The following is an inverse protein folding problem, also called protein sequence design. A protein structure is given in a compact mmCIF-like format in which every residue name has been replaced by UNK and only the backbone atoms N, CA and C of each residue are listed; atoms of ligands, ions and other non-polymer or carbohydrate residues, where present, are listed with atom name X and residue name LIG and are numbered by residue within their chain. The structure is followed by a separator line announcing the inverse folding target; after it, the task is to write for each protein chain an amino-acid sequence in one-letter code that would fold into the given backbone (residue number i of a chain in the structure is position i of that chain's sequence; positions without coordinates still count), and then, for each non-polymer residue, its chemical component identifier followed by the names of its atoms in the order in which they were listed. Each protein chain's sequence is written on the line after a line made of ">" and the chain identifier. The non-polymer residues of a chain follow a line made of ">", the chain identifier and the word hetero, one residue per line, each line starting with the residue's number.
data_IF_300708945884
#
_entry.id   IF_300708945884
#
_cell.length_a   1.000
_cell.length_b   1.000
_cell.length_c   1.000
_cell.angle_alpha   90.00
_cell.angle_beta   90.00
_cell.angle_gamma   90.00
#
_symmetry.space_group_name_H-M   'P 1'
#
loop_
_entity.id
_entity.type
_entity.pdbx_description
1 polymer ?
#
# COMPACT_ATOMS: atom_id res chain seq x y z
N UNK A 1 39.32 -58.19 36.44
CA UNK A 1 39.04 -57.23 37.58
C UNK A 1 37.87 -56.70 37.04
N UNK A 2 36.50 -56.82 36.72
CA UNK A 2 35.76 -55.58 35.69
C UNK A 2 34.80 -54.55 36.45
N UNK A 3 35.28 -53.20 36.14
CA UNK A 3 34.90 -52.13 36.61
C UNK A 3 33.50 -52.04 36.72
N UNK A 4 32.70 -51.82 37.10
CA UNK A 4 31.49 -52.41 37.20
C UNK A 4 31.04 -50.34 37.84
N UNK A 5 31.75 -49.54 38.56
CA UNK A 5 31.72 -49.03 39.46
C UNK A 5 31.16 -47.74 38.50
N UNK A 6 32.14 -46.94 37.84
CA UNK A 6 31.62 -46.07 36.71
C UNK A 6 30.34 -45.59 36.26
N UNK A 7 30.33 -46.66 35.34
CA UNK A 7 28.33 -46.61 34.85
C UNK A 7 27.48 -46.18 35.53
N UNK A 8 26.90 -46.70 36.76
CA UNK A 8 25.89 -46.28 37.10
C UNK A 8 25.70 -44.71 37.63
N UNK A 9 27.22 -43.94 37.49
CA UNK A 9 27.24 -42.36 38.16
C UNK A 9 27.23 -41.96 37.34
N UNK A 10 28.03 -42.59 36.08
CA UNK A 10 27.01 -41.46 34.64
C UNK A 10 25.82 -41.55 33.97
N UNK A 11 24.97 -42.62 34.31
CA UNK A 11 23.56 -42.77 34.06
C UNK A 11 23.09 -41.64 35.25
N UNK A 12 23.17 -41.55 36.38
CA UNK A 12 23.04 -40.48 37.54
C UNK A 12 23.07 -38.97 36.92
N UNK A 13 24.53 -38.97 36.59
CA UNK A 13 24.52 -37.50 36.11
C UNK A 13 23.82 -37.37 34.58
N UNK A 14 23.76 -37.96 33.93
CA UNK A 14 22.78 -37.87 32.63
C UNK A 14 21.24 -37.43 33.30
N UNK A 15 20.57 -38.31 33.97
CA UNK A 15 19.09 -37.76 34.57
C UNK A 15 19.50 -36.64 34.80
N UNK A 16 20.05 -35.83 35.64
CA UNK A 16 19.94 -34.72 36.58
C UNK A 16 20.04 -34.29 35.43
N UNK A 17 21.17 -33.72 34.19
CA UNK A 17 21.33 -33.24 33.51
C UNK A 17 19.93 -32.80 32.42
N UNK A 18 19.23 -33.79 31.95
CA UNK A 18 18.01 -34.07 31.08
C UNK A 18 16.68 -33.45 32.01
N UNK A 19 17.02 -33.79 33.39
CA UNK A 19 15.70 -33.00 34.05
C UNK A 19 15.93 -31.29 34.31
N UNK A 20 17.08 -31.30 34.75
CA UNK A 20 17.50 -30.33 35.65
C UNK A 20 17.65 -28.87 34.28
N UNK A 21 18.19 -29.26 33.21
CA UNK A 21 18.63 -28.62 32.54
C UNK A 21 16.78 -27.73 31.64
N UNK A 22 16.03 -28.64 31.25
CA UNK A 22 14.56 -28.07 31.12
C UNK A 22 14.03 -27.43 31.95
N UNK A 23 14.16 -27.89 33.41
CA UNK A 23 13.85 -26.89 35.29
C UNK A 23 14.49 -25.73 34.74
N UNK A 24 15.39 -25.41 34.40
CA UNK A 24 16.24 -24.10 34.69
C UNK A 24 15.65 -23.44 33.28
N UNK A 25 15.56 -23.41 32.14
CA UNK A 25 15.02 -22.86 31.09
C UNK A 25 12.82 -22.55 31.40
N UNK A 26 12.57 -23.59 31.79
CA UNK A 26 11.23 -23.28 32.52
C UNK A 26 11.49 -21.78 33.60
N UNK A 27 12.48 -22.17 34.39
CA UNK A 27 11.99 -20.99 35.45
C UNK A 27 12.59 -19.79 34.70
N UNK A 28 13.03 -19.61 33.39
CA UNK A 28 13.67 -18.18 32.84
C UNK A 28 12.41 -17.64 31.44
N UNK A 29 11.84 -18.16 31.93
CA UNK A 29 10.12 -18.25 30.83
C UNK A 29 9.60 -17.31 31.51
N UNK A 30 9.93 -15.45 30.92
CA UNK A 30 9.44 -14.21 31.03
C UNK A 30 8.53 -14.01 30.05
N UNK A 31 7.37 -14.55 31.55
CA UNK A 31 5.96 -13.78 30.79
C UNK A 31 5.82 -12.03 30.85
N UNK A 32 5.62 -11.89 29.38
CA UNK A 32 5.64 -10.56 28.81
C UNK A 32 4.19 -9.83 30.20
N UNK A 33 4.95 -8.91 30.70
CA UNK A 33 4.07 -7.75 31.92
C UNK A 33 3.31 -7.10 30.59
N UNK A 34 1.52 -7.44 31.00
CA UNK A 34 1.07 -5.99 30.51
C UNK A 34 1.17 -4.77 30.97
N UNK A 35 1.88 -3.28 30.36
CA UNK A 35 2.36 -2.49 30.42
C UNK A 35 0.87 -1.55 31.00
N UNK A 36 1.60 -1.72 32.45
CA UNK A 36 0.00 -0.80 33.63
C UNK A 36 0.10 1.02 32.47
N UNK A 37 -0.90 1.24 32.48
CA UNK A 37 -0.79 2.71 31.59
C UNK A 37 -1.03 3.48 33.58
N UNK A 38 0.31 3.96 32.97
CA UNK A 38 0.55 5.13 34.19
C UNK A 38 -0.58 5.98 34.09
N UNK A 39 -1.27 6.54 35.52
CA UNK A 39 -1.83 7.64 36.03
C UNK A 39 -1.94 8.78 35.26
N UNK A 40 -0.90 9.08 35.16
CA UNK A 40 -0.34 10.01 34.09
C UNK A 40 -1.08 10.59 33.28
N UNK A 41 -1.10 8.80 32.23
CA UNK A 41 -1.82 9.11 31.47
C UNK A 41 -3.30 9.42 31.17
N UNK A 42 -4.20 9.02 31.88
CA UNK A 42 -5.21 8.43 32.08
C UNK A 42 -5.69 9.75 32.62
N UNK A 43 -5.17 10.81 33.66
CA UNK A 43 -5.39 11.81 34.26
C UNK A 43 -5.15 13.14 32.45
N UNK A 44 -4.18 12.87 32.10
CA UNK A 44 -3.67 13.82 30.50
C UNK A 44 -5.23 13.05 29.98
N UNK A 45 -5.69 11.83 28.96
CA UNK A 45 -7.00 11.95 28.72
C UNK A 45 -7.78 12.34 29.56
N UNK A 46 -8.13 12.39 30.57
CA UNK A 46 -9.69 12.73 31.07
C UNK A 46 -9.51 14.42 31.05
N UNK A 47 -8.28 14.83 30.97
CA UNK A 47 -8.12 16.47 30.88
C UNK A 47 -8.36 17.31 28.99
N UNK A 48 -7.65 16.42 28.29
CA UNK A 48 -7.67 16.52 26.96
C UNK A 48 -8.68 15.65 26.12
N UNK A 49 -9.21 14.99 26.38
CA UNK A 49 -10.67 13.81 26.09
C UNK A 49 -11.51 15.40 25.63
N UNK A 50 -12.14 15.70 24.62
CA UNK A 50 -12.91 16.16 24.03
C UNK A 50 -14.18 15.82 24.59
N UNK A 51 -14.70 16.80 25.25
CA UNK A 51 -16.37 16.33 25.90
C UNK A 51 -17.28 16.15 24.88
N UNK A 52 -17.97 15.18 25.69
CA UNK A 52 -18.67 13.90 24.49
C UNK A 52 -19.86 14.50 23.65
N UNK A 53 -20.39 15.80 23.88
CA UNK A 53 -21.04 16.47 23.21
C UNK A 53 -20.26 17.05 21.66
N UNK A 54 -18.57 17.57 21.61
CA UNK A 54 -18.15 17.12 20.63
C UNK A 54 -17.79 15.78 19.90
N UNK A 55 -18.83 14.59 20.02
CA UNK A 55 -18.38 13.59 19.37
C UNK A 55 -18.93 13.50 18.26
N UNK A 56 -20.11 14.32 18.10
CA UNK A 56 -21.03 14.84 16.73
C UNK A 56 -20.07 15.88 16.19
N UNK A 57 -20.10 15.88 15.15
CA UNK A 57 -19.60 17.26 14.32
C UNK A 57 -21.28 18.34 14.34
N UNK A 58 -21.08 19.32 14.08
CA UNK A 58 -22.32 20.30 14.30
C UNK A 58 -22.73 20.03 12.97
N UNK A 59 -22.41 19.30 11.92
CA UNK A 59 -22.79 18.96 10.42
C UNK A 59 -22.54 17.92 10.05
N UNK A 60 -23.43 17.21 9.26
CA UNK A 60 -23.15 16.18 8.57
C UNK A 60 -21.80 16.38 7.56
N UNK A 61 -21.00 15.12 7.44
CA UNK A 61 -19.96 15.80 6.13
C UNK A 61 -20.40 14.92 5.33
N UNK A 62 -20.09 15.69 4.75
CA UNK A 62 -20.40 15.11 2.54
C UNK A 62 -19.85 13.72 2.62
N UNK A 63 -20.14 13.15 2.02
CA UNK A 63 -19.98 11.62 1.92
C UNK A 63 -18.74 12.20 0.99
N UNK A 64 -17.47 11.83 0.89
CA UNK A 64 -16.82 12.01 -0.13
C UNK A 64 -16.30 11.40 -1.36
N UNK A 65 -16.92 9.92 -0.99
CA UNK A 65 -17.79 9.13 -1.81
C UNK A 65 -19.02 9.57 -3.02
N UNK A 66 -19.59 10.32 -2.55
CA UNK A 66 -20.92 10.53 -3.29
C UNK A 66 -20.62 12.00 -3.99
N UNK A 67 -19.41 12.80 -3.91
CA UNK A 67 -19.40 13.54 -5.24
C UNK A 67 -19.81 13.21 -7.03
N UNK A 68 -20.37 14.16 -7.26
CA UNK A 68 -20.52 14.18 -8.97
C UNK A 68 -19.58 13.91 -9.64
N UNK A 69 -19.50 12.07 -9.76
CA UNK A 69 -17.70 11.67 -10.47
C UNK A 69 -17.77 12.86 -11.86
N UNK A 70 -17.27 13.99 -11.74
CA UNK A 70 -16.67 14.80 -12.94
C UNK A 70 -15.80 14.58 -13.66
N UNK A 71 -15.63 14.20 -15.53
CA UNK A 71 -14.80 13.57 -16.32
C UNK A 71 -13.40 14.51 -15.77
N UNK A 72 -12.11 13.40 -15.74
CA UNK A 72 -11.03 13.66 -15.12
C UNK A 72 -10.22 14.91 -15.95
N UNK A 73 -9.02 15.60 -15.47
CA UNK A 73 -8.93 16.46 -16.17
C UNK A 73 -8.12 16.06 -17.51
N UNK A 74 -7.92 16.77 -18.74
CA UNK A 74 -7.50 16.25 -20.02
C UNK A 74 -6.22 16.77 -20.60
N UNK A 75 -5.73 17.56 -19.29
CA UNK A 75 -4.11 17.96 -19.93
C UNK A 75 -3.06 16.60 -19.67
N UNK A 76 -2.45 16.62 -20.44
CA UNK A 76 -1.51 16.12 -20.66
C UNK A 76 -1.68 14.58 -21.48
N UNK A 77 -3.18 14.22 -21.81
CA UNK A 77 -3.87 13.00 -22.29
C UNK A 77 -2.92 12.53 -23.29
N UNK A 78 -2.12 13.34 -24.02
CA UNK A 78 -1.58 12.59 -25.33
C UNK A 78 -0.04 12.21 -24.82
N UNK A 79 -0.02 12.17 -23.44
CA UNK A 79 1.34 11.79 -22.89
C UNK A 79 1.00 9.93 -22.59
N UNK A 80 -0.38 9.63 -22.25
CA UNK A 80 -0.87 8.60 -21.71
C UNK A 80 -1.52 7.82 -23.30
N UNK A 81 -2.26 8.41 -23.75
CA UNK A 81 -3.04 7.38 -24.81
C UNK A 81 -2.53 8.00 -25.86
N UNK A 82 -2.87 6.73 -27.03
CA UNK A 82 -1.86 7.08 -28.66
C UNK A 82 -3.40 8.21 -28.99
N UNK A 83 -3.46 8.98 -30.29
CA UNK A 83 -4.28 9.39 -31.06
C UNK A 83 -5.04 8.62 -31.42
N UNK A 84 -4.85 7.64 -32.02
CA UNK A 84 -5.97 6.40 -32.57
C UNK A 84 -6.92 5.50 -31.55
N UNK A 85 -6.22 6.03 -30.26
CA UNK A 85 -6.95 5.11 -29.09
C UNK A 85 -7.85 6.59 -28.57
N UNK A 86 -7.41 7.55 -28.80
CA UNK A 86 -8.80 9.04 -28.11
C UNK A 86 -9.96 8.93 -29.45
N UNK A 87 -8.92 9.08 -30.74
CA UNK A 87 -10.05 9.30 -31.73
C UNK A 87 -11.56 8.06 -31.66
N UNK A 88 -10.93 7.00 -31.27
CA UNK A 88 -12.24 5.98 -30.76
C UNK A 88 -12.89 5.68 -30.05
N UNK A 89 -12.34 6.36 -28.70
CA UNK A 89 -12.92 7.05 -27.49
C UNK A 89 -13.81 8.11 -27.71
N UNK A 90 -13.51 9.50 -28.15
CA UNK A 90 -14.41 10.58 -28.83
C UNK A 90 -15.86 10.33 -29.26
N UNK A 91 -15.08 9.16 -30.49
CA UNK A 91 -16.61 8.74 -31.73
C UNK A 91 -17.34 7.72 -30.84
N UNK A 92 -16.78 6.73 -30.05
CA UNK A 92 -18.09 6.45 -29.19
C UNK A 92 -17.44 5.43 -28.16
N UNK A 93 -17.40 6.05 -26.91
CA UNK A 93 -16.68 5.59 -25.71
C UNK A 93 -17.27 5.06 -24.89
N UNK A 94 -18.62 4.05 -25.21
CA UNK A 94 -19.55 2.75 -24.95
C UNK A 94 -18.88 1.38 -26.03
N UNK A 95 -18.37 1.81 -27.28
CA UNK A 95 -17.56 0.70 -27.87
C UNK A 95 -16.18 0.43 -27.38
N UNK A 96 -15.56 1.18 -26.68
CA UNK A 96 -14.39 1.14 -26.47
C UNK A 96 -14.05 0.49 -24.51
N UNK A 97 -15.05 0.80 -23.85
CA UNK A 97 -15.58 0.52 -22.56
C UNK A 97 -16.73 0.63 -22.04
N UNK A 98 -17.32 -0.64 -22.03
CA UNK A 98 -18.78 -1.21 -22.23
C UNK A 98 -19.62 -0.53 -21.00
N UNK A 99 -18.79 -0.12 -19.94
CA UNK A 99 -19.32 0.84 -18.68
C UNK A 99 -18.78 2.15 -18.59
N UNK A 100 -18.43 2.64 -19.72
CA UNK A 100 -18.03 4.24 -20.03
C UNK A 100 -18.93 5.29 -19.72
N UNK A 101 -18.71 5.90 -18.70
CA UNK A 101 -19.55 7.32 -18.19
C UNK A 101 -20.12 8.42 -19.33
N UNK A 102 -18.65 8.71 -19.77
CA UNK A 102 -18.55 9.61 -21.31
C UNK A 102 -20.40 9.39 -22.16
N UNK A 103 -21.01 10.61 -22.94
CA UNK A 103 -21.80 10.24 -23.91
C UNK A 103 -21.32 9.90 -24.57
N UNK A 104 -21.60 9.07 -26.01
CA UNK A 104 -21.60 9.50 -27.74
C UNK A 104 -21.57 11.23 -27.65
N UNK A 105 -20.90 11.83 -27.82
CA UNK A 105 -20.88 13.67 -28.81
C UNK A 105 -21.89 14.05 -29.91
N UNK A 106 -21.80 12.33 -30.77
CA UNK A 106 -22.43 12.62 -31.97
C UNK A 106 -21.31 13.46 -33.22
N UNK A 107 -20.28 13.63 -32.47
CA UNK A 107 -19.07 14.40 -33.23
C UNK A 107 -18.64 13.81 -34.84
N UNK A 108 -18.45 14.73 -35.69
CA UNK A 108 -17.92 14.06 -36.60
C UNK A 108 -16.33 13.83 -37.28
N UNK A 109 -15.99 13.27 -38.11
CA UNK A 109 -14.67 12.99 -37.90
C UNK A 109 -13.43 14.38 -37.82
N UNK A 110 -13.67 15.35 -38.52
CA UNK A 110 -13.27 16.48 -38.55
C UNK A 110 -13.28 17.37 -37.23
N UNK A 111 -14.21 16.99 -36.69
CA UNK A 111 -14.36 17.99 -35.30
C UNK A 111 -13.87 17.15 -34.45
N UNK A 112 -13.62 15.61 -34.37
CA UNK A 112 -12.42 14.97 -33.53
C UNK A 112 -11.34 14.99 -33.62
N UNK A 113 -11.34 15.19 -34.77
CA UNK A 113 -9.51 15.35 -35.26
C UNK A 113 -9.12 17.21 -34.95
N UNK A 114 -9.96 18.04 -34.53
CA UNK A 114 -10.02 19.25 -34.17
C UNK A 114 -9.83 19.00 -32.07
N UNK A 115 -10.51 18.18 -32.08
CA UNK A 115 -10.95 18.10 -30.65
C UNK A 115 -9.04 17.39 -30.20
N UNK A 116 -8.53 16.50 -31.31
CA UNK A 116 -7.54 16.43 -30.74
C UNK A 116 -6.06 16.69 -30.79
N UNK A 117 -6.06 17.79 -31.97
CA UNK A 117 -5.27 18.90 -31.83
C UNK A 117 -5.68 19.69 -30.98
N UNK A 118 -6.65 19.71 -30.32
CA UNK A 118 -6.56 21.20 -28.99
C UNK A 118 -6.35 20.02 -27.56
N UNK A 119 -6.21 18.96 -27.56
CA UNK A 119 -5.79 18.24 -26.79
C UNK A 119 -4.18 17.90 -26.42
N UNK A 120 -3.97 18.16 -27.97
CA UNK A 120 -2.42 17.98 -28.35
C UNK A 120 -1.30 19.24 -27.62
N UNK A 121 -2.42 20.52 -27.96
CA UNK A 121 -1.74 21.78 -27.85
C UNK A 121 -1.63 22.12 -25.91
N UNK A 122 -2.83 21.16 -25.49
CA UNK A 122 -2.52 21.55 -23.42
C UNK A 122 -1.68 20.16 -22.92
N UNK A 123 -0.77 19.64 -23.89
CA UNK A 123 0.80 19.15 -23.58
C UNK A 123 1.71 20.13 -22.59
N UNK A 124 2.06 19.96 -21.66
CA UNK A 124 2.66 21.05 -20.68
C UNK A 124 4.09 20.27 -20.77
N UNK A 125 4.71 20.99 -19.69
CA UNK A 125 6.40 20.25 -20.00
C UNK A 125 6.51 19.04 -19.76
N UNK A 126 7.38 18.65 -20.64
CA UNK A 126 7.99 17.06 -20.68
C UNK A 126 7.99 16.54 -19.57
N UNK A 127 7.18 15.34 -19.24
CA UNK A 127 7.65 14.68 -17.79
C UNK A 127 8.62 13.55 -17.96
N UNK A 128 10.01 14.10 -17.38
CA UNK A 128 11.20 13.34 -17.54
C UNK A 128 10.67 11.83 -17.89
N UNK A 129 11.35 11.53 -18.57
CA UNK A 129 11.24 10.04 -19.16
C UNK A 129 12.32 8.92 -18.26
N UNK A 130 11.48 8.17 -17.00
CA UNK A 130 12.14 7.51 -16.47
C UNK A 130 12.19 6.44 -17.07
N UNK A 131 13.82 5.88 -16.70
CA UNK A 131 14.47 4.57 -17.62
C UNK A 131 14.57 3.82 -15.81
N UNK A 132 13.62 3.04 -16.02
CA UNK A 132 13.54 1.93 -15.08
C UNK A 132 14.77 0.60 -15.07
N UNK A 133 15.61 0.16 -13.96
CA UNK A 133 16.27 -1.07 -14.34
C UNK A 133 15.84 -2.07 -15.20
N UNK A 134 16.05 -2.96 -15.92
CA UNK A 134 15.78 -4.28 -16.44
C UNK A 134 15.36 -5.40 -15.56
N UNK A 135 15.33 -5.27 -14.05
CA UNK A 135 15.35 -6.63 -13.07
C UNK A 135 13.85 -5.70 -12.59
N UNK A 136 13.12 -4.81 -12.68
CA UNK A 136 12.19 -4.51 -12.16
C UNK A 136 11.30 -4.93 -12.66
N UNK A 137 11.59 -5.37 -13.93
CA UNK A 137 10.15 -5.60 -14.97
C UNK A 137 10.33 -7.16 -14.93
N UNK A 138 11.48 -7.89 -14.11
CA UNK A 138 11.14 -9.74 -13.63
C UNK A 138 9.83 -9.67 -12.93
N UNK A 139 9.85 -11.03 -12.78
CA UNK A 139 8.75 -11.71 -11.58
C UNK A 139 9.66 -11.81 -10.46
N UNK A 140 8.65 -11.42 -9.48
CA UNK A 140 9.54 -11.70 -7.96
C UNK A 140 10.26 -12.99 -8.07
N UNK A 141 10.14 -14.01 -8.40
CA UNK A 141 10.46 -15.62 -8.39
C UNK A 141 11.68 -15.31 -9.12
N UNK A 142 11.72 -14.50 -9.73
CA UNK A 142 13.02 -14.52 -11.37
C UNK A 142 13.94 -13.66 -10.51
N UNK A 143 14.40 -13.23 -9.83
CA UNK A 143 14.72 -12.02 -8.82
C UNK A 143 16.54 -12.86 -8.49
N UNK A 144 17.66 -12.50 -8.80
CA UNK A 144 18.43 -13.01 -7.65
C UNK A 144 18.32 -12.23 -5.95
N UNK A 145 18.60 -12.98 -5.32
CA UNK A 145 18.65 -12.08 -3.99
C UNK A 145 19.11 -10.29 -3.89
N UNK A 146 20.07 -10.19 -4.53
CA UNK A 146 20.87 -8.92 -4.56
C UNK A 146 19.93 -7.88 -5.64
N UNK A 147 19.16 -8.74 -6.41
CA UNK A 147 17.72 -7.68 -7.19
C UNK A 147 16.81 -7.49 -6.81
N UNK A 148 16.40 -8.63 -5.64
CA UNK A 148 15.30 -8.50 -4.83
C UNK A 148 15.25 -7.42 -3.77
N UNK A 149 16.69 -7.37 -3.43
CA UNK A 149 17.13 -6.23 -2.37
C UNK A 149 17.09 -4.94 -2.72
N UNK A 150 17.33 -4.73 -3.78
CA UNK A 150 17.54 -3.39 -4.85
C UNK A 150 15.92 -2.99 -5.00
N UNK A 151 15.07 -4.40 -5.86
CA UNK A 151 13.81 -3.92 -5.82
C UNK A 151 13.06 -3.58 -4.37
N UNK A 152 13.14 -4.31 -3.29
CA UNK A 152 12.46 -3.40 -1.74
C UNK A 152 13.15 -2.84 -1.52
N UNK A 153 14.38 -1.86 -1.60
CA UNK A 153 14.53 -0.68 -1.43
C UNK A 153 13.63 0.26 -2.22
N UNK A 154 13.22 0.13 -2.88
CA UNK A 154 12.82 0.99 -3.82
C UNK A 154 11.00 0.92 -3.63
N UNK A 155 10.74 -0.48 -3.58
CA UNK A 155 9.42 -0.44 -3.11
C UNK A 155 9.26 0.14 -1.65
N UNK A 156 9.78 -0.30 -0.93
CA UNK A 156 9.66 0.50 0.75
C UNK A 156 10.21 2.40 0.45
N UNK A 157 10.60 2.58 -0.14
CA UNK A 157 10.66 4.44 -0.82
C UNK A 157 9.63 4.83 -1.17
N UNK A 158 8.64 3.56 -2.30
CA UNK A 158 7.76 4.32 -2.97
C UNK A 158 6.44 4.31 -2.45
N UNK A 159 6.31 3.45 -0.76
CA UNK A 159 5.46 3.05 -0.05
C UNK A 159 5.63 4.23 0.81
N UNK A 160 6.79 4.79 1.57
CA UNK A 160 7.00 6.37 1.93
C UNK A 160 6.21 7.31 1.49
N UNK A 161 6.63 7.58 -0.07
CA UNK A 161 5.82 8.12 -0.74
C UNK A 161 4.29 8.53 -0.66
N UNK A 162 3.95 7.48 -1.22
CA UNK A 162 2.74 6.98 -0.87
C UNK A 162 1.60 6.99 0.26
N UNK A 163 2.17 7.08 1.13
CA UNK A 163 1.73 7.22 2.40
C UNK A 163 1.43 8.59 2.67
N UNK A 164 2.92 9.72 2.36
CA UNK A 164 2.81 10.76 2.75
C UNK A 164 1.97 12.14 2.11
N UNK A 165 1.93 11.43 0.62
CA UNK A 165 0.81 11.82 -0.29
C UNK A 165 -0.31 11.64 -0.24
N UNK A 166 -0.68 10.87 1.02
CA UNK A 166 -1.55 10.31 1.24
C UNK A 166 -2.90 9.89 0.39
N UNK A 167 -2.30 9.28 -0.63
CA UNK A 167 -2.55 8.42 -1.80
C UNK A 167 -4.19 7.33 -1.26
N UNK A 168 -3.83 7.03 -0.24
CA UNK A 168 -4.62 6.23 0.12
C UNK A 168 -6.05 7.07 0.36
N UNK A 169 -6.34 8.07 0.79
CA UNK A 169 -7.14 9.27 1.13
C UNK A 169 -7.96 9.05 -0.10
N UNK A 170 -7.99 8.88 -0.80
CA UNK A 170 -8.88 9.09 -2.12
C UNK A 170 -8.51 7.46 -3.08
N UNK A 171 -7.35 6.77 -3.51
CA UNK A 171 -7.39 5.80 -4.05
C UNK A 171 -6.86 4.88 -2.93
N UNK A 172 -7.81 3.80 -2.74
CA UNK A 172 -8.00 2.83 -1.56
C UNK A 172 -7.09 1.50 -2.86
N UNK A 173 -6.27 0.87 -1.87
CA UNK A 173 -5.45 -0.12 -2.78
C UNK A 173 -6.39 -1.32 -2.11
N UNK A 174 -6.76 -1.89 -3.30
CA UNK A 174 -7.67 -3.28 -3.65
C UNK A 174 -9.13 -3.16 -4.11
N UNK A 175 -9.11 -1.76 -4.74
CA UNK A 175 -10.21 -0.96 -5.52
C UNK A 175 -11.72 -1.03 -4.98
N UNK A 176 -11.49 -0.43 -3.88
CA UNK A 176 -12.65 0.25 -3.08
C UNK A 176 -12.93 1.78 -3.01
N UNK A 177 -12.98 2.76 -4.87
CA UNK A 177 -13.04 3.69 -4.96
C UNK A 177 -13.72 3.65 -5.88
#
# INVERSE_FOLDING_TARGET
>A
MRSRSLAGFQKILLLIAIVGLPWIVFMNVSFGQERKIDSMFLDLDKKYRFPEEWSMLPFELEDPYKRVKNGPPLANVINKANVGWISRWIANPKKVVSNAKMPNLGLDFEEIKAVIVFLSSLKEKEVPQITWDSFLLKKEDDLSEDEYDKMDKIYNSGKGVWGRARCTICHPIKGVG
#
